data_IF_851506298802
#
_entry.id   IF_851506298802
#
_cell.length_a   1.000
_cell.length_b   1.000
_cell.length_c   1.000
_cell.angle_alpha   90.00
_cell.angle_beta   90.00
_cell.angle_gamma   90.00
#
_symmetry.space_group_name_H-M   'P 1'
#
loop_
_entity.id
_entity.type
_entity.pdbx_description
1 polymer ?
#
# COMPACT_ATOMS: atom_id res chain seq x y z
N UNK A 1 -8.82 -10.63 4.91
CA UNK A 1 -9.64 -9.45 4.39
C UNK A 1 -9.07 -8.48 4.06
N UNK A 2 -9.70 -7.68 2.59
CA UNK A 2 -8.77 -6.18 2.60
C UNK A 2 -10.52 -5.50 2.10
N UNK A 3 -9.93 -4.26 3.00
CA UNK A 3 -10.51 -2.47 3.44
C UNK A 3 -9.94 -1.63 2.81
N UNK A 4 -10.74 -1.11 1.49
CA UNK A 4 -9.97 0.03 0.93
C UNK A 4 -10.56 1.39 1.45
N UNK A 5 -9.92 2.69 1.65
CA UNK A 5 -10.55 3.68 2.36
C UNK A 5 -9.74 4.43 0.71
N UNK A 6 -11.09 4.72 0.34
CA UNK A 6 -11.45 5.69 -1.37
C UNK A 6 -11.91 7.41 -0.92
N UNK A 7 -11.30 8.36 -1.69
CA UNK A 7 -11.58 9.72 -1.63
C UNK A 7 -10.73 10.39 -2.44
N UNK A 8 -11.52 10.94 -3.30
CA UNK A 8 -10.70 11.83 -4.50
C UNK A 8 -10.51 13.07 -3.52
N UNK A 9 -11.30 13.64 -2.59
CA UNK A 9 -10.55 14.73 -2.01
C UNK A 9 -9.66 14.74 -1.14
N UNK A 10 -8.62 15.66 -1.33
CA UNK A 10 -7.36 16.14 -0.28
C UNK A 10 -7.94 15.85 1.08
N UNK A 11 -7.22 15.51 2.40
CA UNK A 11 -7.43 16.53 3.20
C UNK A 11 -8.48 15.91 4.33
N UNK A 12 -9.38 14.96 3.45
CA UNK A 12 -10.48 14.30 4.57
C UNK A 12 -10.17 13.07 5.31
N UNK A 13 -9.06 12.67 6.01
CA UNK A 13 -8.54 11.88 6.84
C UNK A 13 -8.28 10.80 6.65
N UNK A 14 -8.29 10.28 5.15
CA UNK A 14 -7.77 9.22 4.72
C UNK A 14 -6.64 8.42 5.75
N UNK A 15 -5.34 8.92 4.97
CA UNK A 15 -4.60 8.30 6.00
C UNK A 15 -4.81 8.48 7.34
N UNK A 16 -4.79 9.11 8.17
CA UNK A 16 -5.48 9.09 9.47
C UNK A 16 -6.02 8.34 9.79
N UNK A 17 -7.07 7.77 9.11
CA UNK A 17 -8.38 6.70 9.31
C UNK A 17 -7.55 4.93 9.26
N UNK A 18 -6.76 5.18 8.03
CA UNK A 18 -6.07 3.89 8.01
C UNK A 18 -5.27 3.89 8.87
N UNK A 19 -4.23 4.81 9.76
CA UNK A 19 -3.60 4.40 10.48
C UNK A 19 -3.86 3.80 11.92
N UNK A 20 -5.15 4.56 12.05
CA UNK A 20 -5.61 4.51 13.59
C UNK A 20 -6.63 3.09 13.45
N UNK A 21 -7.17 2.69 12.53
CA UNK A 21 -7.94 1.39 12.60
C UNK A 21 -6.90 0.29 12.42
N UNK A 22 -5.41 0.42 11.30
CA UNK A 22 -4.64 -0.37 11.58
C UNK A 22 -3.67 -1.12 12.77
N UNK A 23 -4.02 0.28 13.24
CA UNK A 23 -3.01 0.54 14.82
C UNK A 23 -4.07 -0.25 16.03
N UNK A 24 -5.18 0.07 15.90
CA UNK A 24 -5.77 -0.52 16.94
C UNK A 24 -5.94 -1.66 16.43
N UNK A 25 -6.39 -2.36 15.35
CA UNK A 25 -6.30 -3.94 15.47
C UNK A 25 -4.86 -4.79 15.12
N UNK A 26 -3.67 -3.77 15.08
CA UNK A 26 -2.93 -4.92 15.47
C UNK A 26 -2.69 -4.94 16.96
N UNK A 27 -3.08 -3.85 17.48
CA UNK A 27 -2.78 -3.83 19.20
C UNK A 27 -3.47 -4.82 19.62
N UNK A 28 -4.65 -5.30 19.14
CA UNK A 28 -5.78 -6.28 19.48
C UNK A 28 -5.36 -7.70 18.81
N UNK A 29 -3.98 -8.24 18.47
CA UNK A 29 -2.81 -9.02 18.43
C UNK A 29 -3.43 -9.53 16.56
N UNK A 30 -4.35 -8.96 15.84
CA UNK A 30 -4.75 -8.83 14.48
C UNK A 30 -3.40 -8.53 13.40
N UNK A 31 -3.09 -9.24 12.34
CA UNK A 31 -1.97 -9.39 11.45
C UNK A 31 -2.29 -8.26 10.54
N UNK A 32 -1.83 -7.15 10.44
CA UNK A 32 -2.58 -5.81 9.39
C UNK A 32 -1.28 -5.34 8.73
N UNK A 33 -1.53 -5.58 7.17
CA UNK A 33 -0.65 -5.16 6.32
C UNK A 33 -1.50 -3.45 6.02
N UNK A 34 -0.94 -2.30 5.73
CA UNK A 34 -1.15 -1.19 5.32
C UNK A 34 -0.54 -0.72 4.19
N UNK A 35 -1.09 -0.55 2.97
CA UNK A 35 -0.79 -0.55 1.65
C UNK A 35 -1.23 1.03 1.72
N UNK A 36 -0.24 1.95 0.50
CA UNK A 36 -0.19 3.04 0.28
C UNK A 36 -0.42 3.01 -1.14
N UNK A 37 -1.50 3.12 -1.83
CA UNK A 37 -1.76 3.10 -3.11
C UNK A 37 -2.14 4.83 -3.56
N UNK A 38 -2.02 5.58 -2.55
CA UNK A 38 -2.11 6.94 -2.82
C UNK A 38 -1.17 7.75 -3.63
N UNK A 39 -0.94 7.89 -5.03
CA UNK A 39 0.31 8.64 -5.64
C UNK A 39 1.11 10.05 -4.83
N UNK A 40 0.25 10.51 -4.32
CA UNK A 40 0.60 11.40 -2.79
C UNK A 40 1.80 10.99 -1.66
N UNK A 41 2.00 10.28 -1.75
CA UNK A 41 2.42 8.89 -0.49
C UNK A 41 1.99 9.51 0.61
N UNK A 42 1.17 9.79 1.05
CA UNK A 42 0.76 10.27 2.63
C UNK A 42 1.04 9.33 3.48
N UNK A 43 1.15 8.30 3.21
CA UNK A 43 1.22 6.96 4.23
C UNK A 43 2.48 6.60 4.19
N UNK A 44 3.20 6.50 3.22
CA UNK A 44 4.37 6.41 3.76
C UNK A 44 5.64 7.28 3.92
N UNK A 45 5.61 8.81 3.66
CA UNK A 45 5.69 9.78 4.09
C UNK A 45 5.57 9.89 5.99
N UNK A 46 4.22 9.94 6.49
CA UNK A 46 4.18 9.93 7.45
C UNK A 46 4.87 9.04 8.59
N UNK A 47 5.79 7.61 7.81
CA UNK A 47 6.68 6.99 8.41
C UNK A 47 7.58 7.15 8.01
N UNK A 48 8.32 8.54 7.47
CA UNK A 48 9.45 9.19 7.06
C UNK A 48 10.29 8.29 6.08
N UNK A 49 9.36 7.67 5.19
CA UNK A 49 10.02 7.21 4.20
C UNK A 49 10.02 8.28 2.87
N UNK A 50 10.95 8.97 2.30
CA UNK A 50 10.67 9.77 1.23
C UNK A 50 11.27 9.31 -0.03
N UNK A 51 11.58 8.19 -0.28
CA UNK A 51 11.50 7.30 -1.53
C UNK A 51 11.73 6.16 -0.99
N UNK A 52 10.90 4.76 -1.21
CA UNK A 52 10.97 3.69 -0.97
C UNK A 52 11.56 3.13 -2.31
N UNK A 53 12.44 2.58 -2.45
CA UNK A 53 13.08 2.20 -3.43
C UNK A 53 13.77 0.31 -3.15
N UNK A 54 12.24 -0.70 -3.42
CA UNK A 54 11.72 -0.49 -4.15
C UNK A 54 10.00 0.02 -3.03
N UNK A 55 8.88 -0.18 -4.29
CA UNK A 55 7.66 0.87 -3.89
C UNK A 55 6.51 -0.29 -4.56
N UNK A 56 5.60 -0.14 -4.14
CA UNK A 56 4.11 -0.85 -4.92
C UNK A 56 4.46 -0.35 -6.38
N UNK A 57 4.56 0.93 -6.77
CA UNK A 57 4.97 0.65 -8.41
C UNK A 57 5.64 -0.05 -8.63
N UNK A 58 7.27 -0.80 -8.34
CA UNK A 58 7.47 -2.12 -8.74
C UNK A 58 6.66 -2.95 -8.79
N UNK A 59 6.22 -3.19 -8.01
CA UNK A 59 5.11 -4.14 -7.49
C UNK A 59 4.10 -4.55 -8.96
N UNK A 60 3.66 -3.40 -9.31
CA UNK A 60 2.48 -3.24 -10.08
C UNK A 60 2.83 -3.12 -11.45
N UNK A 61 4.12 -2.40 -12.08
CA UNK A 61 4.87 -1.98 -12.95
C UNK A 61 5.70 -3.23 -13.84
N UNK A 62 6.35 -3.98 -12.67
CA UNK A 62 7.56 -4.72 -12.86
C UNK A 62 7.43 -6.39 -12.61
N UNK A 63 6.38 -6.38 -11.46
CA UNK A 63 5.77 -7.54 -11.74
C UNK A 63 6.77 -7.78 -9.74
N UNK A 64 7.57 -7.40 -9.37
CA UNK A 64 8.41 -7.47 -8.07
C UNK A 64 6.83 -7.86 -7.10
N UNK A 65 7.49 -9.25 -6.63
CA UNK A 65 6.72 -9.51 -5.27
C UNK A 65 6.41 -9.11 -4.35
N UNK A 66 5.16 -8.81 -3.92
CA UNK A 66 4.82 -7.73 -2.58
C UNK A 66 5.78 -7.76 -1.45
N UNK A 67 6.03 -8.94 -1.53
CA UNK A 67 6.39 -9.83 -0.02
C UNK A 67 8.16 -8.69 -0.02
N UNK A 68 8.88 -8.68 -0.80
CA UNK A 68 9.90 -7.78 -1.24
C UNK A 68 9.89 -6.50 -0.52
N UNK A 69 8.65 -5.82 -0.70
CA UNK A 69 8.46 -4.26 0.00
C UNK A 69 8.09 -4.35 1.19
N UNK A 70 7.50 -5.25 1.67
CA UNK A 70 7.04 -5.07 3.07
C UNK A 70 8.12 -4.91 4.27
N UNK A 71 7.55 -3.79 5.20
CA UNK A 71 8.38 -3.61 6.16
C UNK A 71 7.96 -3.47 7.47
N UNK A 72 7.93 -4.30 8.42
CA UNK A 72 7.54 -3.89 10.07
C UNK A 72 7.56 -2.88 10.36
N UNK A 73 6.44 -2.17 11.09
CA UNK A 73 6.04 -0.95 11.70
C UNK A 73 6.21 -1.18 13.20
N UNK A 74 5.86 -1.90 13.68
CA UNK A 74 5.77 -2.41 14.46
C UNK A 74 4.88 -4.37 15.02
N UNK A 75 5.04 -4.70 15.84
CA UNK A 75 4.06 -6.02 16.15
C UNK A 75 2.84 -5.92 16.10
N UNK A 76 2.74 -7.05 14.76
CA UNK A 76 1.59 -7.06 13.74
C UNK A 76 0.90 -6.15 12.92
N UNK A 77 2.39 -5.23 13.01
CA UNK A 77 2.01 -3.75 11.49
C UNK A 77 2.51 -4.20 11.19
N UNK A 78 2.35 -4.36 9.43
CA UNK A 78 3.75 -4.32 8.32
C UNK A 78 2.72 -3.08 7.44
N UNK A 79 3.68 -2.66 6.50
CA UNK A 79 3.58 -1.65 5.51
C UNK A 79 3.83 -2.13 4.09
N UNK A 80 3.02 -2.06 3.39
CA UNK A 80 3.84 -1.82 1.89
C UNK A 80 3.35 -0.16 1.57
N UNK A 81 4.89 0.42 1.00
CA UNK A 81 5.11 1.53 0.46
C UNK A 81 5.21 2.25 -0.56
N UNK A 82 4.78 2.95 -0.85
CA UNK A 82 4.49 3.42 -2.63
C UNK A 82 5.60 4.36 -2.55
N UNK A 83 5.99 4.94 -3.48
CA UNK A 83 6.58 6.50 -4.00
C UNK A 83 5.92 7.22 -4.95
N UNK A 84 6.55 8.37 -5.16
CA UNK A 84 6.04 9.34 -5.93
C UNK A 84 6.01 9.10 -7.42
N UNK A 85 6.72 7.46 -7.80
CA UNK A 85 6.51 7.16 -9.17
C UNK A 85 5.19 6.81 -9.35
N UNK A 86 4.82 5.95 -8.55
CA UNK A 86 3.02 5.66 -8.62
C UNK A 86 2.26 6.40 -9.89
N UNK A 87 2.41 7.72 -9.51
CA UNK A 87 1.60 8.53 -10.54
C UNK A 87 1.82 8.21 -11.85
N UNK A 88 3.38 8.00 -12.36
CA UNK A 88 4.11 7.54 -13.48
C UNK A 88 3.26 6.23 -13.76
N UNK A 89 3.25 5.51 -13.27
CA UNK A 89 2.72 3.95 -13.47
C UNK A 89 1.31 3.97 -13.57
N UNK A 90 0.44 4.85 -13.16
CA UNK A 90 -1.03 5.25 -13.35
C UNK A 90 -1.10 5.66 -14.66
N UNK A 91 -0.30 6.02 -15.10
CA UNK A 91 -0.01 7.09 -16.52
C UNK A 91 0.07 5.64 -17.60
N UNK A 92 0.97 4.84 -16.70
CA UNK A 92 1.44 3.96 -18.14
C UNK A 92 0.86 2.41 -18.33
N UNK A 93 0.01 2.51 -16.66
CA UNK A 93 -0.91 1.37 -16.42
C UNK A 93 -2.10 1.59 -17.62
N UNK A 94 -3.03 2.70 -17.43
CA UNK A 94 -3.79 3.37 -18.32
C UNK A 94 -3.75 2.11 -20.03
N UNK A 95 -2.88 2.12 -20.64
CA UNK A 95 -3.21 1.17 -21.56
C UNK A 95 -2.49 -0.13 -21.24
N UNK A 96 -2.24 -0.46 -20.34
CA UNK A 96 -1.98 -2.27 -19.91
C UNK A 96 -2.90 -2.74 -19.79
N UNK A 97 -2.94 -4.27 -20.11
CA UNK A 97 -4.18 -5.24 -20.17
C UNK A 97 -3.87 -5.72 -18.28
N UNK A 98 -5.32 -6.15 -18.36
CA UNK A 98 -5.05 -6.73 -17.06
C UNK A 98 -4.95 -5.60 -15.73
N UNK A 99 -4.79 -4.35 -15.93
CA UNK A 99 -4.32 -3.06 -14.65
C UNK A 99 -5.06 -3.57 -13.44
N UNK A 100 -6.29 -3.64 -13.84
CA UNK A 100 -7.21 -3.98 -12.49
C UNK A 100 -6.96 -4.59 -11.65
N UNK A 101 -6.80 -5.88 -12.25
CA UNK A 101 -6.62 -7.11 -11.38
C UNK A 101 -4.87 -7.30 -10.79
N UNK A 102 -3.99 -6.22 -11.06
CA UNK A 102 -2.23 -6.27 -10.57
C UNK A 102 -2.25 -6.26 -9.20
N UNK A 103 -2.94 -5.31 -8.44
CA UNK A 103 -3.01 -4.94 -7.19
C UNK A 103 -3.49 -6.43 -6.74
N UNK A 104 -4.72 -6.34 -6.89
CA UNK A 104 -5.64 -7.48 -6.60
C UNK A 104 -4.80 -9.19 -6.55
N UNK A 105 -3.84 -8.98 -7.60
CA UNK A 105 -3.50 -10.74 -7.43
C UNK A 105 -1.91 -10.70 -6.93
N UNK A 106 -1.39 -9.43 -6.25
CA UNK A 106 -0.26 -9.12 -5.67
C UNK A 106 -0.70 -9.34 -4.07
N UNK A 107 -1.67 -8.87 -3.76
CA UNK A 107 -2.28 -9.06 -2.25
C UNK A 107 -2.88 -10.50 -2.66
N UNK A 108 -3.45 -11.27 -3.52
CA UNK A 108 -3.51 -12.30 -3.41
C UNK A 108 -2.62 -13.74 -2.54
N UNK A 109 -1.60 -12.98 -3.29
CA UNK A 109 -0.23 -13.98 -3.03
C UNK A 109 0.39 -13.61 -1.56
N UNK A 110 -0.11 -13.03 -0.62
CA UNK A 110 0.19 -13.11 0.85
C UNK A 110 -1.10 -13.16 1.86
N UNK A 111 -2.26 -13.48 1.19
CA UNK A 111 -3.09 -13.56 1.66
C UNK A 111 -3.80 -14.25 3.07
N UNK A 112 -2.79 -15.13 3.13
CA UNK A 112 -2.69 -16.31 4.41
C UNK A 112 -2.01 -15.49 5.57
N UNK A 113 -1.19 -14.46 4.84
CA UNK A 113 0.07 -13.80 6.23
C UNK A 113 -1.28 -12.81 7.11
N UNK A 114 -2.11 -11.99 7.18
CA UNK A 114 -2.94 -11.08 7.05
C UNK A 114 -4.62 -11.16 7.22
#
# INVERSE_FOLDING_TARGET
MVTAFINQKGGVGKTATVLNIGGILASKGKKVLLVDSDPQSSLSIDFGIESPDPGLDDVIMDGLSISEIIKTVRDNLDRAPTSIYLARAELELQSAFNREYRLRDALASISDNY
#
